data_IF_279122711109
#
_entry.id   IF_279122711109
#
_cell.length_a   1.000
_cell.length_b   1.000
_cell.length_c   1.000
_cell.angle_alpha   90.00
_cell.angle_beta   90.00
_cell.angle_gamma   90.00
#
_symmetry.space_group_name_H-M   'P 1'
#
loop_
_entity.id
_entity.type
_entity.pdbx_description
1 polymer ?
#
# COMPACT_ATOMS: atom_id res chain seq x y z
N UNK A 1 -14.16 25.05 -0.97
CA UNK A 1 -14.09 24.90 -2.09
C UNK A 1 -15.18 24.65 -2.57
N UNK A 2 -16.00 26.40 -3.31
CA UNK A 2 -17.86 26.03 -3.50
C UNK A 2 -18.37 25.62 -4.31
N UNK A 3 -17.71 25.01 -5.58
CA UNK A 3 -18.10 24.51 -6.51
C UNK A 3 -16.74 22.98 -7.68
N UNK A 4 -17.14 22.03 -7.39
CA UNK A 4 -16.98 20.98 -8.29
C UNK A 4 -17.74 20.23 -9.72
N UNK A 5 -16.44 20.28 -10.55
CA UNK A 5 -17.15 19.45 -11.60
C UNK A 5 -15.67 18.75 -12.44
N UNK A 6 -17.04 17.71 -13.28
CA UNK A 6 -16.11 16.37 -13.52
C UNK A 6 -15.31 16.66 -14.80
N UNK A 7 -14.14 16.76 -14.77
CA UNK A 7 -12.95 17.20 -15.75
C UNK A 7 -13.53 16.38 -16.65
N UNK A 8 -13.75 15.33 -17.19
CA UNK A 8 -14.64 14.71 -18.41
C UNK A 8 -15.98 14.87 -19.19
N UNK A 9 -16.35 15.41 -17.85
CA UNK A 9 -17.99 16.06 -18.15
C UNK A 9 -17.53 17.36 -19.06
N UNK A 10 -16.52 18.12 -18.62
CA UNK A 10 -16.50 19.75 -18.98
C UNK A 10 -16.13 19.34 -20.19
N UNK A 11 -14.70 18.55 -20.45
CA UNK A 11 -14.25 18.26 -21.56
C UNK A 11 -14.61 17.44 -23.14
N UNK A 12 -16.12 16.34 -22.17
CA UNK A 12 -16.79 16.19 -23.44
C UNK A 12 -17.85 17.23 -24.05
N UNK A 13 -18.46 18.43 -23.03
CA UNK A 13 -19.03 19.81 -23.57
C UNK A 13 -18.46 20.64 -24.40
N UNK A 14 -17.15 20.63 -23.83
CA UNK A 14 -16.27 21.50 -24.75
C UNK A 14 -15.84 21.29 -26.33
N UNK A 15 -15.93 19.54 -26.27
CA UNK A 15 -15.59 19.02 -27.19
C UNK A 15 -16.44 18.53 -28.46
N UNK A 16 -17.84 18.50 -28.10
CA UNK A 16 -19.18 18.77 -28.80
C UNK A 16 -19.28 16.68 -28.42
N UNK A 17 -19.01 16.34 -27.71
CA UNK A 17 -19.05 14.81 -27.83
C UNK A 17 -20.41 14.67 -27.07
N UNK A 18 -20.81 13.18 -27.40
CA UNK A 18 -22.41 12.82 -27.22
C UNK A 18 -21.51 11.85 -25.10
N UNK A 19 -20.50 11.78 -25.54
CA UNK A 19 -19.95 10.64 -24.79
C UNK A 19 -18.53 11.03 -24.33
N UNK A 20 -18.52 10.96 -22.39
CA UNK A 20 -17.05 10.90 -22.00
C UNK A 20 -15.99 10.42 -22.94
N UNK A 21 -16.03 8.74 -23.32
CA UNK A 21 -14.97 7.82 -23.84
C UNK A 21 -14.98 8.21 -24.67
N UNK A 22 -15.36 9.44 -25.54
CA UNK A 22 -15.11 9.92 -27.20
C UNK A 22 -14.72 11.02 -26.96
N UNK A 23 -14.08 11.71 -26.26
CA UNK A 23 -13.46 12.75 -25.85
C UNK A 23 -11.75 12.24 -26.33
N UNK A 24 -10.86 13.13 -26.38
CA UNK A 24 -9.13 12.93 -26.16
C UNK A 24 -9.02 12.52 -24.58
N UNK A 25 -9.14 12.42 -23.91
CA UNK A 25 -9.12 11.83 -22.35
C UNK A 25 -9.63 10.18 -22.20
N UNK A 26 -10.06 9.92 -23.00
CA UNK A 26 -10.76 8.22 -23.21
C UNK A 26 -10.29 7.66 -24.27
N UNK A 27 -11.02 8.42 -25.57
CA UNK A 27 -10.43 8.01 -27.35
C UNK A 27 -9.15 7.05 -27.20
N UNK A 28 -7.85 7.59 -26.78
CA UNK A 28 -7.19 6.60 -27.15
C UNK A 28 -6.92 5.40 -26.56
N UNK A 29 -7.37 5.10 -25.50
CA UNK A 29 -7.43 4.22 -24.79
C UNK A 29 -8.22 3.21 -24.79
N UNK A 30 -9.95 3.52 -25.72
CA UNK A 30 -10.67 2.90 -26.17
C UNK A 30 -9.97 2.18 -27.57
N UNK A 31 -9.25 2.97 -28.32
CA UNK A 31 -8.47 2.55 -28.85
C UNK A 31 -7.21 0.82 -29.03
N UNK A 32 -6.91 0.87 -27.83
CA UNK A 32 -6.01 -0.04 -26.71
C UNK A 32 -6.93 -1.03 -27.29
N UNK A 33 -8.19 -0.97 -26.55
CA UNK A 33 -9.00 -2.46 -26.44
C UNK A 33 -9.35 -2.87 -28.19
N UNK A 34 -8.11 -3.47 -28.89
CA UNK A 34 -8.49 -4.01 -30.10
C UNK A 34 -9.60 -5.08 -30.25
N UNK A 35 -10.86 -4.91 -29.87
CA UNK A 35 -11.63 -6.16 -29.91
C UNK A 35 -13.34 -5.50 -30.40
N UNK A 36 -13.61 -6.04 -31.81
CA UNK A 36 -15.35 -5.61 -31.91
C UNK A 36 -16.16 -5.57 -30.77
N UNK A 37 -17.40 -4.46 -30.55
CA UNK A 37 -18.55 -4.98 -29.92
C UNK A 37 -18.12 -4.58 -28.18
N UNK A 38 -19.14 -4.89 -27.40
CA UNK A 38 -18.84 -4.88 -25.88
C UNK A 38 -18.37 -3.42 -25.34
N UNK A 39 -18.82 -2.21 -25.97
CA UNK A 39 -19.08 -1.01 -26.03
C UNK A 39 -19.35 -0.73 -24.52
N UNK A 40 -20.39 -1.27 -24.06
CA UNK A 40 -20.42 -1.41 -22.33
C UNK A 40 -19.08 -1.93 -21.66
N UNK A 41 -18.39 -3.35 -21.78
CA UNK A 41 -17.09 -3.72 -21.47
C UNK A 41 -16.07 -2.82 -21.49
N UNK A 42 -15.96 -2.04 -22.72
CA UNK A 42 -14.85 -1.41 -22.97
C UNK A 42 -14.90 -0.31 -21.97
N UNK A 43 -15.87 0.56 -21.83
CA UNK A 43 -16.54 1.57 -21.19
C UNK A 43 -15.71 1.13 -19.20
N UNK A 44 -16.27 -0.20 -18.67
CA UNK A 44 -15.97 -0.18 -17.98
C UNK A 44 -14.17 -0.89 -17.42
N UNK A 45 -14.06 -1.17 -18.33
CA UNK A 45 -12.30 -1.23 -18.60
C UNK A 45 -11.52 -0.02 -18.27
N UNK A 46 -11.95 0.99 -19.66
CA UNK A 46 -11.02 1.95 -19.41
C UNK A 46 -11.11 2.68 -18.24
N UNK A 47 -12.77 2.80 -18.01
CA UNK A 47 -12.63 3.79 -16.37
C UNK A 47 -11.97 3.56 -15.36
N UNK A 48 -12.02 1.82 -14.86
CA UNK A 48 -11.65 1.23 -14.02
C UNK A 48 -9.85 1.14 -13.65
N UNK A 49 -9.19 1.30 -15.06
CA UNK A 49 -7.92 1.24 -15.13
C UNK A 49 -7.64 2.47 -14.91
N UNK A 50 -8.05 3.80 -15.57
CA UNK A 50 -7.67 4.88 -15.21
C UNK A 50 -8.16 5.17 -13.82
N UNK A 51 -8.80 4.83 -13.00
CA UNK A 51 -9.33 4.85 -11.61
C UNK A 51 -7.80 4.57 -11.22
N UNK A 52 -7.81 2.95 -11.50
CA UNK A 52 -6.54 2.27 -10.47
C UNK A 52 -5.38 3.17 -10.80
N UNK A 53 -4.79 3.89 -12.21
CA UNK A 53 -3.53 4.33 -12.13
C UNK A 53 -3.70 5.54 -11.17
N UNK A 54 -4.19 6.41 -11.16
CA UNK A 54 -4.63 7.23 -10.11
C UNK A 54 -4.82 7.00 -8.72
N UNK A 55 -5.41 5.64 -8.27
CA UNK A 55 -4.94 5.09 -7.00
C UNK A 55 -3.88 4.94 -6.48
N UNK A 56 -3.07 3.93 -7.29
CA UNK A 56 -2.48 3.70 -7.18
C UNK A 56 -0.97 4.63 -6.88
N UNK A 57 -0.92 5.56 -8.04
CA UNK A 57 -0.03 7.25 -7.69
C UNK A 57 -0.16 7.97 -6.45
N UNK A 58 -1.48 7.85 -5.72
CA UNK A 58 -1.47 8.04 -4.69
C UNK A 58 -1.38 7.52 -3.41
N UNK A 59 -0.35 6.31 -3.93
CA UNK A 59 -0.07 5.29 -2.80
C UNK A 59 -0.89 4.46 -2.12
N UNK A 60 -1.87 4.49 -2.59
CA UNK A 60 -3.18 3.16 -3.11
C UNK A 60 -2.96 1.91 -3.26
N UNK A 61 -3.44 0.74 -2.67
CA UNK A 61 -2.82 -0.67 -2.69
C UNK A 61 -3.90 -1.17 -2.77
N UNK A 62 -4.02 -2.72 -3.72
CA UNK A 62 -4.64 -3.47 -3.57
C UNK A 62 -5.21 -3.99 -2.06
N UNK A 63 -6.25 -4.05 -1.64
CA UNK A 63 -6.07 -4.75 -0.32
C UNK A 63 -7.87 -5.31 0.23
N UNK A 64 -7.65 -5.80 1.58
CA UNK A 64 -9.13 -6.20 2.03
C UNK A 64 -10.22 -4.93 2.42
N UNK A 65 -9.82 -4.32 2.53
CA UNK A 65 -10.09 -3.28 3.89
C UNK A 65 -9.95 -1.95 2.83
N UNK A 66 -10.78 -0.84 3.56
CA UNK A 66 -11.23 0.71 2.99
C UNK A 66 -10.58 1.36 1.58
N UNK A 67 -9.74 2.23 0.77
CA UNK A 67 -9.22 2.48 -0.01
C UNK A 67 -9.04 1.64 -0.85
N UNK A 68 -8.01 0.56 -0.24
CA UNK A 68 -7.16 -0.27 -1.25
C UNK A 68 -8.47 -1.68 -1.91
N UNK A 69 -9.52 -1.82 -0.41
CA UNK A 69 -10.65 -2.51 -1.22
C UNK A 69 -11.26 -1.86 -2.65
N UNK A 70 -11.44 -0.50 -2.71
CA UNK A 70 -12.04 0.07 -3.97
C UNK A 70 -11.16 0.03 -5.26
N UNK A 71 -9.66 -0.30 -4.40
CA UNK A 71 -8.68 -0.23 -6.03
C UNK A 71 -8.34 -1.53 -6.15
N UNK A 72 -8.50 -2.33 -5.47
CA UNK A 72 -9.11 -4.20 -5.62
C UNK A 72 -10.34 -4.96 -6.79
N UNK A 73 -10.74 -3.74 -6.37
CA UNK A 73 -12.28 -3.71 -6.75
C UNK A 73 -12.71 -3.70 -7.92
N UNK A 74 -12.02 -2.58 -8.35
CA UNK A 74 -12.34 -1.42 -9.84
C UNK A 74 -11.58 -2.70 -10.54
N UNK A 75 -10.30 -2.72 -10.17
CA UNK A 75 -9.23 -3.87 -11.02
C UNK A 75 -9.92 -4.79 -10.98
N UNK A 76 -10.38 -5.63 -10.62
CA UNK A 76 -10.79 -7.05 -10.33
C UNK A 76 -11.89 -7.36 -11.64
N UNK A 77 -12.44 -6.38 -11.13
CA UNK A 77 -13.83 -5.68 -12.18
C UNK A 77 -13.27 -5.69 -13.64
N UNK A 78 -11.97 -4.64 -14.20
CA UNK A 78 -11.93 -4.43 -15.11
C UNK A 78 -11.11 -5.76 -15.99
N UNK A 79 -10.39 -7.02 -15.05
CA UNK A 79 -10.10 -7.78 -15.65
C UNK A 79 -11.19 -8.59 -15.83
N UNK A 80 -12.10 -9.06 -15.40
CA UNK A 80 -13.19 -9.44 -15.87
C UNK A 80 -13.81 -9.29 -17.01
N UNK A 81 -14.44 -8.04 -17.09
CA UNK A 81 -14.42 -7.94 -18.58
C UNK A 81 -13.75 -7.56 -19.64
N UNK A 82 -12.26 -7.83 -19.89
CA UNK A 82 -11.45 -8.20 -19.99
C UNK A 82 -11.52 -9.62 -20.52
N UNK A 83 -11.39 -10.23 -20.04
CA UNK A 83 -11.98 -12.11 -20.20
C UNK A 83 -12.91 -12.02 -20.41
N UNK A 84 -14.18 -11.29 -20.70
CA UNK A 84 -15.48 -11.39 -21.25
C UNK A 84 -15.19 -11.12 -23.36
N UNK A 85 -14.29 -10.03 -22.94
CA UNK A 85 -13.70 -9.58 -24.30
C UNK A 85 -12.92 -10.35 -24.89
N UNK A 86 -12.76 -12.12 -24.17
CA UNK A 86 -10.88 -12.18 -24.61
C UNK A 86 -9.83 -11.46 -25.22
N UNK A 87 -9.85 -10.88 -24.16
CA UNK A 87 -8.18 -9.80 -24.34
C UNK A 87 -7.20 -10.53 -23.62
N UNK A 88 -5.93 -10.25 -24.32
CA UNK A 88 -4.66 -11.19 -23.85
C UNK A 88 -4.50 -11.28 -22.62
N UNK A 89 -3.71 -12.08 -21.55
CA UNK A 89 -2.90 -11.34 -20.70
C UNK A 89 -2.24 -10.28 -20.55
N UNK A 90 -2.49 -9.45 -19.39
CA UNK A 90 -1.56 -8.27 -19.21
C UNK A 90 -2.25 -7.32 -20.23
N UNK A 91 -3.39 -7.26 -20.59
CA UNK A 91 -3.83 -6.35 -21.17
C UNK A 91 -3.72 -5.10 -20.65
N UNK A 92 -4.35 -4.54 -18.99
CA UNK A 92 -4.55 -3.68 -18.32
C UNK A 92 -2.84 -3.20 -18.47
N UNK A 93 -2.05 -3.34 -18.97
CA UNK A 93 -0.91 -2.87 -18.88
C UNK A 93 -0.19 -1.61 -19.92
N UNK A 94 -0.58 -2.19 -21.04
CA UNK A 94 -0.92 -1.01 -22.33
C UNK A 94 -1.84 -0.31 -22.27
N UNK A 95 -2.97 0.00 -21.57
CA UNK A 95 -4.18 0.69 -20.89
C UNK A 95 -3.66 1.97 -20.21
N UNK A 96 -3.04 1.16 -18.91
CA UNK A 96 -2.39 2.03 -17.71
C UNK A 96 -1.38 3.04 -18.42
N UNK A 97 -0.53 2.33 -19.38
CA UNK A 97 0.85 3.03 -20.01
C UNK A 97 0.09 4.41 -20.94
N UNK A 98 -1.21 3.68 -21.73
CA UNK A 98 -1.57 5.10 -22.61
C UNK A 98 -2.52 5.96 -21.18
N UNK A 99 -2.68 5.76 -20.19
CA UNK A 99 -3.53 6.67 -18.93
C UNK A 99 -2.04 7.59 -18.76
N UNK A 100 -1.22 6.85 -18.59
CA UNK A 100 0.09 7.77 -18.02
C UNK A 100 0.86 8.75 -19.25
N UNK A 101 0.59 8.67 -20.32
CA UNK A 101 1.03 9.37 -21.72
C UNK A 101 -0.09 10.54 -21.63
N UNK A 102 -1.40 10.24 -21.63
CA UNK A 102 -2.14 11.55 -21.86
C UNK A 102 -1.75 12.13 -20.34
N UNK A 103 -2.07 11.90 -19.00
CA UNK A 103 -1.55 12.93 -17.94
C UNK A 103 -0.49 13.12 -17.49
N UNK A 104 0.82 12.97 -17.83
CA UNK A 104 1.63 12.72 -17.25
C UNK A 104 2.32 14.18 -17.23
N UNK A 105 2.08 15.25 -18.43
CA UNK A 105 2.51 16.48 -18.56
C UNK A 105 1.31 17.58 -17.54
N UNK A 106 0.52 16.96 -16.33
CA UNK A 106 -0.22 17.83 -15.81
C UNK A 106 0.01 17.02 -14.16
N UNK A 107 0.18 15.91 -14.07
CA UNK A 107 0.05 14.73 -13.37
C UNK A 107 1.67 14.07 -13.52
N UNK A 108 2.82 15.05 -13.14
CA UNK A 108 4.18 14.42 -13.36
C UNK A 108 5.00 13.13 -12.15
N UNK A 109 3.69 13.28 -11.10
CA UNK A 109 4.08 12.05 -10.48
C UNK A 109 3.68 10.46 -10.96
N UNK A 110 2.91 10.62 -12.10
CA UNK A 110 2.50 9.50 -13.06
C UNK A 110 3.35 8.79 -13.46
N UNK A 111 4.55 9.46 -14.12
CA UNK A 111 5.56 9.14 -14.84
C UNK A 111 6.54 8.72 -14.06
N UNK A 112 6.91 9.34 -13.04
CA UNK A 112 8.03 8.83 -12.17
C UNK A 112 7.67 7.64 -11.17
N UNK A 113 6.53 7.19 -11.10
CA UNK A 113 6.19 6.55 -10.37
C UNK A 113 5.63 5.08 -11.37
N UNK A 114 5.80 5.58 -12.44
CA UNK A 114 5.15 4.24 -13.92
C UNK A 114 5.31 2.67 -13.15
N UNK A 115 7.02 2.50 -13.42
CA UNK A 115 6.87 1.39 -13.02
C UNK A 115 6.50 0.40 -11.79
N UNK A 116 5.92 1.30 -10.64
CA UNK A 116 5.23 0.48 -9.58
C UNK A 116 3.88 0.61 -9.95
N UNK A 117 3.22 1.11 -10.75
CA UNK A 117 1.84 1.32 -11.23
C UNK A 117 1.76 0.59 -11.84
N UNK A 118 2.70 0.07 -12.84
CA UNK A 118 2.38 -1.39 -13.94
C UNK A 118 2.67 -2.53 -13.09
N UNK A 119 3.75 -2.25 -12.25
CA UNK A 119 3.81 -4.06 -11.79
C UNK A 119 2.42 -4.18 -10.43
N UNK A 120 2.05 -2.75 -9.77
CA UNK A 120 0.96 -3.33 -8.70
C UNK A 120 -0.45 -3.67 -9.78
N UNK A 121 -0.70 -3.25 -11.16
CA UNK A 121 -1.63 -3.71 -12.05
C UNK A 121 -1.43 -4.87 -12.41
N UNK A 122 -0.19 -5.30 -12.76
CA UNK A 122 0.06 -6.83 -12.99
C UNK A 122 0.45 -7.54 -12.19
N UNK A 123 0.83 -7.36 -10.66
CA UNK A 123 0.74 -8.30 -9.70
C UNK A 123 -1.16 -8.91 -9.39
N UNK A 124 -1.98 -7.59 -9.32
CA UNK A 124 -3.31 -7.85 -9.18
C UNK A 124 -4.01 -8.99 -10.07
N UNK A 125 -3.51 -8.44 -11.30
CA UNK A 125 -4.31 -9.72 -12.47
C UNK A 125 -3.62 -11.40 -12.09
N UNK A 126 -2.32 -10.93 -12.38
CA UNK A 126 -1.86 -12.64 -11.89
C UNK A 126 -2.57 -13.24 -11.01
N UNK A 127 -2.53 -12.38 -9.52
CA UNK A 127 -2.95 -12.96 -8.35
C UNK A 127 -4.73 -13.23 -8.84
N UNK A 128 -5.53 -12.40 -8.95
CA UNK A 128 -7.06 -12.89 -9.39
C UNK A 128 -7.10 -13.42 -10.79
N UNK A 129 -6.14 -13.77 -11.81
CA UNK A 129 -6.46 -15.20 -12.86
C UNK A 129 -6.36 -16.20 -12.46
N UNK A 130 -5.39 -16.39 -11.01
CA UNK A 130 -5.02 -17.75 -10.84
C UNK A 130 -6.30 -18.51 -9.82
N UNK A 131 -7.28 -17.28 -9.32
CA UNK A 131 -8.25 -18.04 -8.66
C UNK A 131 -10.05 -17.77 -9.51
N UNK A 132 -9.91 -16.97 -10.21
CA UNK A 132 -11.11 -16.43 -10.90
C UNK A 132 -11.58 -17.65 -11.87
N UNK A 133 -10.91 -18.31 -11.85
CA UNK A 133 -11.59 -19.79 -12.82
C UNK A 133 -12.26 -20.31 -12.07
N UNK A 134 -11.14 -20.76 -10.98
CA UNK A 134 -12.14 -21.63 -9.58
C UNK A 134 -13.25 -21.32 -8.59
N UNK A 135 -13.27 -19.46 -9.19
CA UNK A 135 -14.21 -19.08 -8.04
C UNK A 135 -15.86 -18.60 -9.24
N UNK A 136 -15.12 -19.39 -10.36
CA UNK A 136 -16.44 -19.13 -11.46
C UNK A 136 -16.91 -20.27 -11.44
N UNK A 137 -16.37 -21.52 -11.28
CA UNK A 137 -16.83 -22.76 -10.92
C UNK A 137 -17.44 -22.61 -9.72
N UNK A 138 -16.86 -22.29 -8.64
CA UNK A 138 -17.35 -22.14 -7.38
C UNK A 138 -18.78 -21.64 -7.29
N UNK A 139 -19.16 -20.28 -7.75
CA UNK A 139 -20.18 -19.60 -8.29
C UNK A 139 -21.33 -20.23 -8.93
N UNK A 140 -20.81 -20.96 -10.03
CA UNK A 140 -21.81 -22.19 -11.05
C UNK A 140 -22.40 -22.69 -10.12
N UNK A 141 -21.74 -23.72 -9.18
CA UNK A 141 -21.95 -24.91 -8.07
C UNK A 141 -22.76 -24.01 -6.63
N UNK A 142 -22.74 -22.87 -6.70
CA UNK A 142 -23.96 -22.20 -5.57
C UNK A 142 -25.03 -22.08 -5.98
N UNK A 143 -24.71 -21.31 -7.36
CA UNK A 143 -26.22 -20.70 -8.21
C UNK A 143 -27.38 -21.97 -9.00
N UNK A 144 -26.80 -23.08 -8.79
CA UNK A 144 -27.39 -23.95 -9.16
C UNK A 144 -28.61 -24.46 -7.83
N UNK A 145 -28.27 -23.66 -6.86
CA UNK A 145 -28.85 -23.92 -5.52
C UNK A 145 -30.24 -22.87 -4.99
N UNK A 146 -30.18 -22.25 -6.25
CA UNK A 146 -30.47 -20.97 -5.87
C UNK A 146 -30.20 -19.83 -5.44
N UNK A 147 -30.46 -18.66 -4.96
CA UNK A 147 -30.27 -17.81 -4.88
C UNK A 147 -28.90 -17.71 -3.51
N UNK A 148 -27.90 -16.94 -3.55
CA UNK A 148 -26.60 -16.54 -3.38
C UNK A 148 -26.80 -16.59 -1.47
N UNK A 149 -26.27 -17.23 -0.64
CA UNK A 149 -26.77 -17.24 0.98
C UNK A 149 -25.12 -15.95 0.98
N UNK A 150 -24.98 -15.16 2.47
CA UNK A 150 -24.77 -14.30 2.56
C UNK A 150 -23.20 -15.01 2.74
N UNK A 151 -23.01 -16.80 3.55
CA UNK A 151 -21.95 -17.43 3.79
C UNK A 151 -20.97 -17.38 2.71
N UNK A 152 -22.14 -17.65 1.83
CA UNK A 152 -21.43 -18.67 0.26
C UNK A 152 -21.02 -16.99 -0.59
N UNK A 153 -21.46 -16.05 -0.82
CA UNK A 153 -20.53 -14.42 -1.08
C UNK A 153 -19.74 -14.03 -0.30
N UNK A 154 -19.57 -14.61 0.81
CA UNK A 154 -18.15 -14.41 1.61
C UNK A 154 -17.12 -15.20 1.66
N UNK A 155 -17.63 -16.61 1.26
CA UNK A 155 -16.87 -17.77 0.73
C UNK A 155 -15.83 -17.32 -0.50
N UNK A 156 -16.67 -16.81 -1.27
CA UNK A 156 -16.29 -16.24 -2.87
C UNK A 156 -15.30 -15.49 -2.37
N UNK A 157 -15.66 -14.12 -1.76
CA UNK A 157 -15.35 -13.26 -1.50
C UNK A 157 -13.20 -13.18 -0.90
N UNK A 158 -13.57 -14.44 0.14
CA UNK A 158 -12.05 -14.66 1.35
C UNK A 158 -11.27 -15.41 0.39
N UNK A 159 -11.45 -16.49 0.21
CA UNK A 159 -10.90 -17.55 -0.83
C UNK A 159 -10.76 -17.13 -2.37
N UNK A 160 -11.76 -17.03 -2.81
CA UNK A 160 -11.29 -16.61 -4.26
C UNK A 160 -11.10 -14.94 -4.89
N UNK A 161 -11.40 -14.10 -3.78
CA UNK A 161 -11.17 -13.12 -4.02
C UNK A 161 -12.12 -12.26 -4.49
N UNK A 162 -13.45 -12.95 -5.12
CA UNK A 162 -14.56 -11.96 -5.87
C UNK A 162 -15.05 -10.55 -4.69
N UNK A 163 -14.92 -10.07 -5.41
CA UNK A 163 -15.34 -8.34 -4.56
C UNK A 163 -16.74 -9.16 -4.45
N UNK A 164 -17.63 -8.27 -3.35
CA UNK A 164 -19.01 -8.56 -3.17
C UNK A 164 -19.58 -8.22 -4.28
N UNK A 165 -19.51 -7.36 -4.81
CA UNK A 165 -20.04 -6.61 -6.31
C UNK A 165 -19.78 -7.11 -7.80
N UNK A 166 -19.11 -8.40 -7.90
CA UNK A 166 -18.93 -9.18 -8.80
C UNK A 166 -19.55 -10.31 -8.55
N UNK A 167 -19.77 -11.05 -7.67
CA UNK A 167 -20.77 -11.76 -7.28
C UNK A 167 -22.41 -11.35 -7.40
N UNK A 168 -22.54 -10.28 -7.00
CA UNK A 168 -24.07 -9.51 -7.32
C UNK A 168 -24.30 -9.38 -9.00
N UNK A 169 -22.92 -8.84 -9.72
CA UNK A 169 -23.29 -8.69 -10.77
C UNK A 169 -23.77 -10.46 -11.58
N UNK A 170 -22.86 -11.58 -11.13
CA UNK A 170 -22.79 -12.54 -11.68
C UNK A 170 -24.22 -13.31 -11.26
N UNK A 171 -25.10 -12.70 -9.83
CA UNK A 171 -26.31 -13.47 -9.53
C UNK A 171 -27.40 -13.02 -10.57
N UNK A 172 -27.04 -11.48 -10.44
CA UNK A 172 -27.98 -10.52 -11.68
C UNK A 172 -28.06 -11.66 -12.99
N UNK A 173 -27.24 -11.72 -13.46
CA UNK A 173 -26.84 -12.05 -14.66
C UNK A 173 -27.63 -13.47 -14.78
N UNK A 174 -27.65 -14.00 -13.59
CA UNK A 174 -28.60 -15.60 -14.16
C UNK A 174 -29.79 -15.21 -13.23
N UNK A 175 -30.64 -13.66 -12.84
CA UNK A 175 -31.98 -13.59 -12.23
C UNK A 175 -31.83 -14.05 -10.70
N UNK A 176 -30.81 -14.21 -10.25
CA UNK A 176 -30.60 -14.69 -8.67
C UNK A 176 -30.15 -13.17 -7.64
N UNK A 177 -31.19 -13.39 -6.41
CA UNK A 177 -30.81 -12.83 -5.40
C UNK A 177 -29.39 -13.40 -4.49
N UNK A 178 -28.82 -12.19 -4.17
CA UNK A 178 -28.19 -12.47 -2.89
C UNK A 178 -27.81 -11.83 -1.58
N UNK A 179 -27.83 -12.56 -0.60
CA UNK A 179 -27.81 -12.05 1.22
C UNK A 179 -26.30 -11.28 1.57
N UNK A 180 -26.75 -9.72 0.65
CA UNK A 180 -26.15 -8.66 1.51
C UNK A 180 -26.35 -8.24 2.62
N UNK A 181 -27.05 -8.69 3.72
CA UNK A 181 -26.82 -8.70 4.92
C UNK A 181 -26.15 -10.16 5.65
N UNK A 182 -26.41 -10.85 5.49
CA UNK A 182 -25.27 -12.04 6.05
C UNK A 182 -24.23 -11.76 5.67
N UNK A 183 -23.48 -11.24 4.21
CA UNK A 183 -21.93 -11.18 3.78
C UNK A 183 -21.85 -10.59 5.06
N UNK A 184 -22.55 -9.06 4.87
CA UNK A 184 -21.87 -8.05 5.78
C UNK A 184 -21.49 -8.75 7.44
N UNK A 185 -22.61 -9.50 7.70
CA UNK A 185 -22.39 -10.36 9.38
C UNK A 185 -21.15 -11.20 9.13
N UNK A 186 -21.35 -11.94 7.87
CA UNK A 186 -19.91 -12.98 7.94
C UNK A 186 -18.63 -12.18 7.74
N UNK A 187 -18.57 -10.93 6.93
CA UNK A 187 -17.34 -9.92 7.09
C UNK A 187 -17.03 -9.24 8.30
N UNK A 188 -18.24 -8.90 9.25
CA UNK A 188 -17.53 -8.24 10.31
C UNK A 188 -17.05 -9.33 11.22
N UNK A 189 -17.91 -10.43 11.41
CA UNK A 189 -17.41 -11.68 12.35
C UNK A 189 -15.45 -12.20 11.94
N UNK A 190 -15.53 -12.51 10.96
CA UNK A 190 -14.14 -12.22 10.09
C UNK A 190 -13.72 -11.47 10.81
N UNK A 191 -13.61 -10.05 10.51
CA UNK A 191 -12.74 -8.61 10.51
C UNK A 191 -11.85 -8.83 12.05
N UNK A 192 -13.23 -9.30 13.40
CA UNK A 192 -13.33 -9.30 14.83
C UNK A 192 -12.35 -10.40 14.82
N UNK A 193 -12.45 -11.33 14.16
CA UNK A 193 -11.53 -12.69 14.61
C UNK A 193 -10.03 -12.21 14.41
N UNK A 194 -10.05 -11.69 12.90
CA UNK A 194 -8.58 -11.11 12.37
C UNK A 194 -8.28 -9.74 13.53
N UNK A 195 -8.95 -8.63 13.83
CA UNK A 195 -8.75 -7.77 14.66
C UNK A 195 -8.03 -8.68 16.18
N UNK A 196 -8.88 -9.52 16.82
CA UNK A 196 -8.30 -10.30 17.89
C UNK A 196 -7.00 -10.79 17.86
N UNK A 197 -6.98 -11.59 16.67
CA UNK A 197 -5.05 -11.95 16.85
C UNK A 197 -4.62 -10.76 15.93
N UNK A 198 -4.98 -9.65 15.61
CA UNK A 198 -3.64 -8.56 15.71
C UNK A 198 -3.58 -7.82 16.62
N UNK A 199 -4.46 -7.69 17.80
CA UNK A 199 -4.28 -7.05 18.96
C UNK A 199 -3.25 -8.11 19.98
N UNK A 200 -3.00 -8.92 19.71
CA UNK A 200 -2.26 -9.74 20.12
C UNK A 200 -0.38 -9.43 19.44
N UNK A 201 -0.87 -8.68 18.02
CA UNK A 201 0.14 -8.89 17.10
C UNK A 201 0.37 -7.15 16.74
N UNK A 202 0.11 -5.91 17.20
CA UNK A 202 0.28 -4.99 16.98
C UNK A 202 0.62 -4.45 18.50
N UNK A 203 1.33 -4.95 19.30
CA UNK A 203 2.16 -5.10 20.27
C UNK A 203 2.67 -4.43 19.96
N UNK A 204 3.14 -2.48 20.12
CA UNK A 204 4.82 -2.30 20.22
C UNK A 204 5.43 -3.33 21.43
N UNK A 205 6.78 -2.52 22.23
CA UNK A 205 6.90 -3.46 22.70
C UNK A 205 6.14 -4.21 23.37
N UNK A 206 5.89 -5.33 24.03
CA UNK A 206 4.86 -5.84 24.98
C UNK A 206 5.50 -4.72 26.38
N UNK A 207 4.07 -5.57 27.58
CA UNK A 207 4.60 -4.81 28.77
C UNK A 207 5.87 -5.23 29.61
N UNK A 208 6.79 -6.01 28.88
CA UNK A 208 7.87 -6.34 29.41
C UNK A 208 8.79 -5.32 28.46
N UNK A 209 9.41 -3.86 28.49
CA UNK A 209 10.11 -2.95 27.93
C UNK A 209 11.66 -3.72 28.44
N UNK A 210 11.91 -4.24 28.23
CA UNK A 210 13.73 -4.72 28.47
C UNK A 210 14.80 -4.04 27.34
N UNK A 211 15.52 -3.43 27.66
CA UNK A 211 16.74 -2.72 27.18
C UNK A 211 16.62 -3.06 25.66
N UNK A 212 17.00 -4.56 25.57
CA UNK A 212 17.19 -5.57 24.21
C UNK A 212 16.10 -4.88 23.71
N UNK A 213 14.64 -4.91 23.55
CA UNK A 213 13.61 -4.49 23.05
C UNK A 213 13.75 -2.82 22.41
N UNK A 214 14.30 -2.28 23.76
CA UNK A 214 14.72 -0.77 23.43
C UNK A 214 15.52 0.03 21.96
N UNK A 215 16.64 -1.16 21.55
CA UNK A 215 18.00 -1.27 20.64
C UNK A 215 16.61 -1.97 19.36
N UNK A 216 16.11 -2.84 19.24
CA UNK A 216 15.25 -3.49 18.42
C UNK A 216 14.29 -2.11 17.93
N UNK A 217 13.46 -1.70 18.80
CA UNK A 217 13.04 -0.85 18.56
C UNK A 217 13.20 0.14 17.88
N UNK A 218 14.72 0.89 18.33
CA UNK A 218 15.37 2.16 17.16
C UNK A 218 16.09 1.24 16.34
N UNK A 219 16.32 0.74 16.03
CA UNK A 219 16.93 0.02 14.57
C UNK A 219 15.62 -0.29 13.84
N UNK A 220 14.35 -0.22 14.47
CA UNK A 220 12.87 -0.18 13.32
C UNK A 220 12.84 1.23 13.05
N UNK A 221 13.16 2.36 13.02
CA UNK A 221 13.59 3.35 12.79
C UNK A 221 14.43 3.72 11.70
N UNK A 222 16.08 3.28 11.73
CA UNK A 222 16.43 2.90 10.92
C UNK A 222 16.18 2.07 9.62
N UNK A 223 15.79 1.02 10.37
CA UNK A 223 15.42 0.12 9.04
C UNK A 223 14.00 1.12 8.10
N UNK A 224 13.67 1.42 8.81
CA UNK A 224 12.41 2.27 7.99
C UNK A 224 12.74 2.79 7.43
N UNK A 225 14.15 3.86 7.51
CA UNK A 225 14.53 5.06 7.15
C UNK A 225 15.34 4.19 5.75
N UNK A 226 16.05 3.89 6.06
CA UNK A 226 17.06 2.81 5.20
C UNK A 226 16.00 2.34 3.79
N UNK A 227 14.75 1.62 4.29
CA UNK A 227 14.20 1.08 2.89
C UNK A 227 13.74 1.91 2.10
N UNK A 228 13.37 3.67 3.05
CA UNK A 228 12.48 4.65 2.00
C UNK A 228 14.03 5.29 1.15
N UNK A 229 15.35 5.06 1.61
CA UNK A 229 16.26 5.59 1.22
C UNK A 229 16.50 4.75 -0.09
N UNK A 230 16.68 3.43 0.11
CA UNK A 230 16.91 2.56 -0.83
C UNK A 230 16.10 2.10 -2.12
N UNK A 231 14.48 2.08 -1.45
CA UNK A 231 13.68 1.23 -1.95
C UNK A 231 12.44 2.91 -2.78
N UNK A 232 12.37 3.60 -1.87
CA UNK A 232 11.97 5.12 -2.35
C UNK A 232 10.76 5.32 -0.73
N UNK A 233 10.00 6.61 -2.10
CA UNK A 233 9.30 7.33 -0.37
C UNK A 233 7.86 6.52 0.04
N UNK A 234 7.64 5.48 -1.24
CA UNK A 234 6.07 4.82 -0.99
C UNK A 234 6.24 3.93 0.23
N UNK A 235 7.35 3.30 0.57
CA UNK A 235 7.95 2.56 1.46
C UNK A 235 6.80 3.10 3.15
N UNK A 236 5.91 2.25 3.51
CA UNK A 236 5.46 3.05 4.78
C UNK A 236 5.35 1.40 5.27
N UNK A 237 5.66 1.67 6.77
CA UNK A 237 5.25 0.40 7.88
C UNK A 237 3.80 0.07 7.75
N UNK A 238 4.08 -1.13 7.66
CA UNK A 238 2.57 -1.88 7.97
C UNK A 238 2.02 -2.13 9.09
N UNK A 239 3.22 -2.72 9.85
CA UNK A 239 3.06 -3.46 11.43
C UNK A 239 4.83 -3.66 11.49
N UNK A 240 4.60 -3.79 13.05
CA UNK A 240 6.07 -4.49 13.82
C UNK A 240 5.41 -5.51 14.73
N UNK A 241 6.91 -6.44 15.22
CA UNK A 241 6.57 -7.20 16.08
C UNK A 241 7.89 -7.21 16.80
N UNK A 242 8.50 -6.53 18.17
CA UNK A 242 9.65 -6.40 18.46
C UNK A 242 9.62 -7.68 20.05
N UNK A 243 10.52 -8.79 20.21
CA UNK A 243 10.70 -9.42 20.74
C UNK A 243 12.36 -9.10 21.60
N UNK A 244 12.81 -9.90 22.73
CA UNK A 244 14.11 -9.41 22.87
C UNK A 244 15.53 -9.88 22.36
N UNK A 245 14.46 -11.28 21.36
CA UNK A 245 15.11 -12.15 20.49
C UNK A 245 15.29 -11.84 18.95
N UNK A 246 14.06 -10.93 18.65
CA UNK A 246 14.20 -10.50 17.21
C UNK A 246 13.19 -9.20 17.08
N UNK A 247 13.09 -8.51 15.50
CA UNK A 247 12.60 -7.48 15.10
C UNK A 247 11.86 -8.47 13.73
N UNK A 248 10.47 -8.16 13.76
CA UNK A 248 9.72 -8.18 12.36
C UNK A 248 9.00 -7.32 12.15
N UNK A 249 9.31 -6.85 10.97
CA UNK A 249 8.81 -5.61 10.07
C UNK A 249 8.30 -5.77 9.19
N UNK A 250 6.91 -5.16 9.30
CA UNK A 250 6.07 -5.62 7.62
C UNK A 250 6.41 -4.14 7.16
N UNK A 251 6.53 -3.78 5.89
CA UNK A 251 6.31 -2.76 4.89
C UNK A 251 5.82 -2.94 3.60
N UNK A 252 5.15 -1.72 3.02
CA UNK A 252 5.00 -1.64 1.93
C UNK A 252 5.71 -1.71 0.67
N UNK A 253 5.77 -2.40 -0.16
CA UNK A 253 6.52 -2.13 -1.13
C UNK A 253 5.80 -3.77 -2.30
N UNK A 254 5.98 -3.19 -3.62
CA UNK A 254 4.92 -3.80 -4.34
C UNK A 254 5.68 -5.02 -5.19
N UNK A 255 6.88 -5.64 -4.78
CA UNK A 255 7.88 -6.85 -5.56
C UNK A 255 8.96 -7.42 -4.34
N UNK A 256 9.58 -8.42 -4.42
CA UNK A 256 10.31 -8.99 -3.54
C UNK A 256 11.70 -7.98 -3.83
N UNK A 257 12.09 -7.82 -2.65
CA UNK A 257 13.36 -7.14 -2.97
C UNK A 257 14.48 -7.87 -3.04
N UNK A 258 15.42 -7.53 -3.91
CA UNK A 258 16.50 -8.08 -4.52
C UNK A 258 17.31 -7.65 -3.70
N UNK A 259 18.91 -8.91 -3.63
CA UNK A 259 20.11 -9.07 -2.87
C UNK A 259 20.77 -8.13 -2.62
N UNK A 260 21.01 -7.24 -3.41
CA UNK A 260 21.49 -5.81 -3.33
C UNK A 260 20.89 -5.24 -2.75
N UNK A 261 19.67 -5.11 -2.60
CA UNK A 261 18.82 -3.79 -2.08
C UNK A 261 18.57 -4.09 -0.89
N UNK A 262 18.71 -5.74 -0.59
CA UNK A 262 18.59 -5.75 1.35
C UNK A 262 19.96 -5.77 1.37
N UNK A 263 21.01 -5.86 1.06
CA UNK A 263 22.55 -5.28 1.11
C UNK A 263 22.72 -4.41 1.45
N UNK A 264 22.33 -3.15 0.57
CA UNK A 264 22.05 -1.97 0.67
C UNK A 264 21.80 -1.18 1.81
N UNK A 265 20.46 -1.94 2.41
CA UNK A 265 19.61 -1.34 3.50
C UNK A 265 20.53 -1.90 4.96
N UNK A 266 20.87 -2.72 5.00
CA UNK A 266 21.92 -3.98 6.24
C UNK A 266 23.06 -2.95 6.34
N UNK A 267 24.07 -2.55 5.13
CA UNK A 267 24.74 -1.63 4.90
C UNK A 267 24.27 -0.40 5.62
N UNK A 268 23.61 0.18 5.63
CA UNK A 268 23.18 1.70 5.71
C UNK A 268 23.06 1.44 7.48
N UNK A 269 21.85 0.93 7.81
CA UNK A 269 22.06 1.25 8.82
C UNK A 269 23.27 0.53 9.84
N UNK A 270 24.10 -0.33 9.60
CA UNK A 270 24.77 -1.05 10.39
C UNK A 270 26.09 0.33 10.32
N UNK A 271 26.17 1.21 9.33
CA UNK A 271 26.67 2.67 9.15
C UNK A 271 26.15 3.58 10.02
N UNK A 272 24.94 3.51 10.18
CA UNK A 272 24.30 4.65 11.44
C UNK A 272 24.65 4.45 12.89
N UNK A 273 24.64 2.82 12.58
CA UNK A 273 24.69 2.52 14.07
C UNK A 273 26.48 2.88 14.56
N UNK A 274 27.88 2.31 13.41
CA UNK A 274 28.72 3.10 13.80
C UNK A 274 28.98 4.89 13.77
N UNK A 275 27.96 5.07 13.06
CA UNK A 275 28.31 7.11 13.24
C UNK A 275 27.86 7.34 14.56
N UNK A 276 27.38 6.95 15.38
CA UNK A 276 26.61 6.91 16.67
C UNK A 276 26.02 7.74 16.78
N UNK A 277 24.82 8.23 16.05
CA UNK A 277 24.21 9.42 15.92
C UNK A 277 22.81 9.24 17.54
N UNK A 278 22.69 10.40 17.97
CA UNK A 278 22.19 11.07 18.86
C UNK A 278 20.50 10.61 18.52
N UNK A 279 20.04 10.15 19.61
CA UNK A 279 18.55 10.07 19.41
C UNK A 279 17.64 11.21 20.18
N UNK A 280 16.95 11.82 19.39
CA UNK A 280 16.21 12.96 20.76
C UNK A 280 14.78 13.16 20.42
N UNK A 281 14.37 13.04 21.74
CA UNK A 281 13.00 13.32 21.84
C UNK A 281 12.51 14.70 22.34
N UNK A 282 10.98 14.76 21.34
CA UNK A 282 10.02 15.96 21.67
C UNK A 282 8.69 15.46 21.66
N UNK A 283 8.11 16.55 22.56
CA UNK A 283 6.61 16.36 22.52
C UNK A 283 6.13 17.86 21.98
N UNK A 284 5.44 17.26 21.36
CA UNK A 284 4.91 18.66 20.22
C UNK A 284 3.25 18.56 20.09
N UNK A 285 2.48 18.67 19.48
CA UNK A 285 1.28 18.76 18.89
C UNK A 285 1.39 17.71 18.02
N UNK A 286 0.22 17.37 17.28
CA UNK A 286 0.27 16.35 16.00
C UNK A 286 0.38 17.28 14.67
N UNK A 287 -0.40 18.16 14.53
CA UNK A 287 -0.21 19.17 13.43
C UNK A 287 1.40 19.69 13.17
N UNK A 288 2.24 20.34 14.40
CA UNK A 288 3.39 20.80 14.20
C UNK A 288 4.46 19.35 14.13
N UNK A 289 4.06 18.33 15.01
CA UNK A 289 4.64 16.58 14.03
C UNK A 289 4.45 16.64 12.78
N UNK A 290 3.24 16.71 12.09
CA UNK A 290 3.30 16.49 10.88
C UNK A 290 3.95 17.46 10.02
N UNK A 291 3.78 18.93 10.38
CA UNK A 291 4.78 19.92 9.19
C UNK A 291 6.17 19.76 9.71
N UNK A 292 6.82 19.36 10.56
CA UNK A 292 8.39 19.29 10.77
C UNK A 292 8.53 18.04 10.04
N UNK A 293 7.54 17.47 9.00
CA UNK A 293 8.34 15.71 8.39
C UNK A 293 8.40 14.93 8.92
N UNK A 294 7.62 14.85 10.35
CA UNK A 294 7.65 13.42 11.21
C UNK A 294 6.15 12.48 10.61
N UNK A 295 6.71 11.27 10.59
CA UNK A 295 6.07 10.39 9.67
C UNK A 295 5.51 9.89 10.55
N UNK A 296 4.19 9.90 10.53
CA UNK A 296 2.93 8.61 11.44
C UNK A 296 2.31 7.64 10.29
N UNK A 297 2.36 6.34 11.27
CA UNK A 297 1.75 5.34 10.15
C UNK A 297 0.30 5.24 10.69
N UNK A 298 -0.54 5.59 11.80
CA UNK A 298 -1.45 5.19 12.02
C UNK A 298 -2.44 6.34 12.23
N UNK A 299 -3.15 7.13 10.95
CA UNK A 299 -3.59 8.22 10.74
C UNK A 299 -5.12 8.26 11.79
N UNK A 300 -5.44 7.12 12.46
CA UNK A 300 -6.62 7.56 12.97
C UNK A 300 -6.68 7.62 14.37
N UNK A 301 -5.34 7.41 15.23
CA UNK A 301 -5.05 7.04 16.90
C UNK A 301 -4.11 8.03 17.41
N UNK A 302 -4.04 9.05 16.54
CA UNK A 302 -3.24 9.85 17.66
C UNK A 302 -3.48 11.00 18.42
N UNK A 303 -3.21 11.09 19.94
CA UNK A 303 -3.52 12.37 20.53
C UNK A 303 -3.25 13.64 20.17
N UNK A 304 -3.74 14.70 20.63
CA UNK A 304 -3.44 16.26 20.53
C UNK A 304 -2.08 16.38 20.75
N UNK A 305 -1.55 16.19 21.73
CA UNK A 305 0.03 15.74 22.01
C UNK A 305 0.56 14.17 21.77
N UNK A 306 1.77 14.42 20.95
CA UNK A 306 2.35 13.21 20.62
C UNK A 306 4.05 13.46 20.82
N UNK A 307 4.21 12.38 21.08
CA UNK A 307 5.96 12.20 20.98
C UNK A 307 6.61 11.89 19.68
N UNK A 308 7.52 12.66 19.48
CA UNK A 308 8.38 12.75 18.11
C UNK A 308 9.63 12.65 18.52
N UNK A 309 10.43 10.85 18.12
CA UNK A 309 11.68 11.00 17.92
C UNK A 309 12.14 11.08 16.56
N UNK A 310 13.45 12.20 16.76
CA UNK A 310 14.37 11.90 15.72
C UNK A 310 15.72 11.58 15.88
N UNK A 311 16.46 10.92 15.08
CA UNK A 311 17.59 10.19 14.80
C UNK A 311 18.74 11.32 13.68
N UNK A 312 19.28 12.20 14.73
CA UNK A 312 20.09 13.31 13.63
C UNK A 312 21.63 13.12 13.49
N UNK A 313 22.04 13.27 12.09
CA UNK A 313 23.73 12.81 12.02
C UNK A 313 24.57 14.28 11.82
N UNK A 314 25.14 14.50 13.14
CA UNK A 314 25.77 15.17 13.83
C UNK A 314 26.72 15.64 12.59
N UNK A 315 27.06 17.21 11.86
CA UNK A 315 28.31 18.12 11.30
C UNK A 315 29.22 17.01 11.14
N UNK A 316 30.25 16.83 10.22
CA UNK A 316 31.24 16.07 10.22
C UNK A 316 32.48 16.80 10.74
N UNK A 317 32.19 18.24 11.06
CA UNK A 317 33.15 19.50 11.82
C UNK A 317 32.97 19.02 13.30
N UNK A 318 31.77 18.88 13.90
CA UNK A 318 31.33 18.37 15.17
C UNK A 318 32.32 17.86 15.60
N UNK A 319 33.35 16.66 14.88
CA UNK A 319 33.94 15.70 15.61
C UNK A 319 34.99 15.94 16.34
N UNK A 320 35.68 17.61 15.55
CA UNK A 320 37.21 17.73 16.27
C UNK A 320 37.05 18.89 17.06
N UNK A 321 35.73 19.94 16.92
CA UNK A 321 36.40 20.91 18.10
C UNK A 321 35.17 21.29 18.87
N UNK A 322 35.54 21.59 20.55
CA UNK A 322 34.38 21.59 21.32
C UNK A 322 33.56 22.84 20.73
N UNK A 323 32.27 23.02 20.36
CA UNK A 323 31.09 23.80 20.30
C UNK A 323 31.57 24.78 20.03
N UNK A 324 31.79 25.22 18.72
CA UNK A 324 30.99 26.33 17.50
C UNK A 324 29.75 26.30 17.07
N UNK A 325 28.81 27.01 17.04
CA UNK A 325 27.67 26.47 16.09
C UNK A 325 28.03 26.68 14.96
N UNK A 326 27.79 25.55 14.50
CA UNK A 326 27.91 25.24 12.58
C UNK A 326 26.54 26.02 12.19
N UNK A 327 26.70 26.44 11.13
CA UNK A 327 25.75 27.12 10.70
C UNK A 327 24.47 26.35 9.99
N UNK A 328 24.67 24.95 9.41
CA UNK A 328 23.97 24.20 8.89
C UNK A 328 23.43 23.77 9.86
N UNK A 329 21.75 23.40 9.96
CA UNK A 329 20.95 22.45 10.83
C UNK A 329 21.83 21.03 10.64
N UNK A 330 20.92 19.91 11.25
CA UNK A 330 21.80 18.85 11.44
C UNK A 330 20.84 17.93 10.76
N UNK A 331 21.56 17.31 9.68
CA UNK A 331 20.63 16.31 9.08
C UNK A 331 19.90 15.32 9.53
N UNK A 332 18.51 15.12 9.49
CA UNK A 332 17.61 14.25 9.86
C UNK A 332 17.40 13.05 9.10
N UNK A 333 18.19 11.62 10.01
CA UNK A 333 17.97 10.80 8.86
C UNK A 333 16.11 10.11 9.27
N UNK A 334 15.88 10.24 10.40
CA UNK A 334 14.56 9.28 10.78
C UNK A 334 13.93 10.23 11.69
N UNK A 335 12.93 10.63 11.74
CA UNK A 335 11.90 11.53 12.44
C UNK A 335 10.77 10.62 12.11
N UNK A 336 9.74 10.20 13.78
CA UNK A 336 8.90 9.56 13.42
C UNK A 336 8.15 9.35 15.02
N UNK A 337 6.84 9.84 14.73
CA UNK A 337 5.90 9.59 15.58
C UNK A 337 5.51 8.41 16.74
N UNK A 338 6.28 8.53 17.56
CA UNK A 338 6.20 6.89 18.47
C UNK A 338 6.57 7.31 19.83
N UNK A 339 5.88 6.24 20.76
CA UNK A 339 5.96 6.07 21.99
C UNK A 339 7.13 5.38 22.96
N UNK A 340 7.64 4.95 22.09
CA UNK A 340 9.16 4.65 22.58
C UNK A 340 9.19 3.27 23.60
N UNK A 341 9.85 2.45 24.37
CA UNK A 341 11.18 3.22 24.57
C UNK A 341 12.24 3.24 23.46
N UNK A 342 12.97 4.35 23.56
CA UNK A 342 14.84 3.89 22.34
C UNK A 342 16.02 4.03 23.06
N UNK A 343 16.83 3.46 22.61
CA UNK A 343 17.97 3.91 23.27
C UNK A 343 18.75 5.42 23.16
N UNK A 344 19.37 6.38 23.48
CA UNK A 344 20.25 7.63 23.56
C UNK A 344 20.76 7.84 22.45
N UNK A 345 21.63 6.36 22.05
CA UNK A 345 22.69 6.47 20.96
C UNK A 345 22.07 5.45 20.00
N UNK A 346 22.78 5.40 18.44
CA UNK A 346 22.60 4.16 17.56
C UNK A 346 23.49 3.20 18.20
N UNK A 347 25.00 3.68 18.46
CA UNK A 347 25.74 3.10 19.26
C UNK A 347 25.40 1.61 19.95
N UNK A 348 24.57 1.88 20.66
CA UNK A 348 23.94 0.80 21.62
C UNK A 348 23.23 -0.05 20.93
N UNK A 349 22.81 -0.12 19.61
CA UNK A 349 21.79 -1.07 19.25
C UNK A 349 22.89 -2.12 19.20
N UNK A 350 24.47 -2.14 18.81
CA UNK A 350 25.15 -3.42 18.27
C UNK A 350 24.89 -3.51 16.77
N UNK A 351 25.26 -4.80 16.59
CA UNK A 351 25.23 -4.96 14.72
C UNK A 351 23.95 -5.73 14.82
N UNK A 352 23.29 -4.89 13.44
CA UNK A 352 21.55 -5.14 12.77
C UNK A 352 22.29 -6.46 11.75
N UNK A 353 21.11 -7.51 11.49
CA UNK A 353 21.17 -8.49 10.74
C UNK A 353 20.34 -9.00 10.09
N UNK A 354 19.87 -8.32 8.75
CA UNK A 354 18.37 -8.87 8.31
C UNK A 354 18.44 -10.60 8.27
N UNK A 355 17.68 -11.40 8.61
CA UNK A 355 17.56 -13.41 8.37
C UNK A 355 16.93 -13.36 7.13
N UNK A 356 15.59 -12.76 6.97
CA UNK A 356 14.94 -13.16 5.75
C UNK A 356 14.34 -11.71 5.37
N UNK A 357 13.58 -12.02 4.19
CA UNK A 357 12.92 -11.10 3.47
C UNK A 357 11.41 -12.24 3.02
N UNK A 358 10.70 -11.61 3.13
CA UNK A 358 9.17 -12.49 2.54
C UNK A 358 8.22 -11.83 2.34
N UNK A 359 7.28 -12.49 1.37
CA UNK A 359 5.63 -11.68 1.40
C UNK A 359 4.80 -11.53 2.28
N UNK A 360 4.30 -11.32 3.17
CA UNK A 360 3.28 -11.19 3.97
C UNK A 360 2.07 -10.43 3.35
N UNK A 361 1.36 -10.28 2.68
CA UNK A 361 0.03 -10.41 1.84
C UNK A 361 0.83 -9.48 0.43
N UNK A 362 -0.63 -8.92 0.50
CA UNK A 362 -0.44 -7.65 -1.29
C UNK A 362 -0.03 -6.86 -0.82
N UNK A 363 1.27 -6.41 -1.61
CA UNK A 363 2.05 -5.43 -1.32
C UNK A 363 3.07 -4.87 0.07
N UNK A 364 2.84 -6.12 0.42
CA UNK A 364 3.25 -6.00 2.17
C UNK A 364 4.45 -7.13 2.18
N UNK A 365 6.03 -6.45 2.25
CA UNK A 365 6.79 -7.37 2.32
C UNK A 365 7.41 -7.61 4.32
N UNK A 366 8.08 -8.48 4.18
CA UNK A 366 8.21 -8.52 5.70
C UNK A 366 9.47 -8.59 5.91
N UNK A 367 10.29 -8.33 6.87
CA UNK A 367 11.58 -8.62 6.76
C UNK A 367 11.88 -8.99 8.36
N UNK A 368 12.76 -10.05 8.55
CA UNK A 368 12.85 -10.43 10.46
C UNK A 368 14.51 -10.21 10.49
N UNK A 369 14.83 -9.72 11.51
CA UNK A 369 16.22 -9.11 12.16
C UNK A 369 16.22 -9.28 12.98
N UNK A 370 17.57 -8.78 13.43
CA UNK A 370 18.32 -9.33 14.57
C UNK A 370 19.66 -8.84 14.92
N UNK A 371 19.99 -8.35 16.39
CA UNK A 371 20.65 -7.70 16.63
C UNK A 371 22.23 -9.14 17.49
N UNK A 372 23.23 -8.35 16.82
CA UNK A 372 24.78 -8.82 17.36
C UNK A 372 25.59 -8.74 18.35
#
# INVERSE_FOLDING_TARGET
MDTGMGLERLVMICQGKDSVYETDLFSPIFKEIMRPGGVKNKRVIADHVKSAVFLISEGIFPSNVERGYVLRRVLRRAIRYGKLLNLPKNFPIPLAQKVIEIYKDVYPELRSQETDILTVIQNEEEKFEKTLEKGLKQFEKISLRGDIGGDDAFHLFDTYGFPLELTEELSKEKGLKIDKKGFEEAFKKHREISRAGVEKKFGGIGNEATYQSAKLHTATHLLQAALREVLGKHVKQMGSDITPQRLRFDFFHPRKMTEEELKKVKDIINQKIKEDLEINKEEMSYQEAIKSGALAFFKERYPERVTVYSITELPKEAKVKKRTKSSSPPKVFSKEICAGPHVRRTSEIGHFEILKEESSGAGVRRIRAILK
#
